data_IF_096251583677
#
_entry.id   IF_096251583677
#
_cell.length_a   1.000
_cell.length_b   1.000
_cell.length_c   1.000
_cell.angle_alpha   90.00
_cell.angle_beta   90.00
_cell.angle_gamma   90.00
#
_symmetry.space_group_name_H-M   'P 1'
#
loop_
_entity.id
_entity.type
_entity.pdbx_description
1 polymer ?
#
# COMPACT_ATOMS: atom_id res chain seq x y z
N UNK A 1 11.11 -7.76 0.83
CA UNK A 1 10.70 -8.23 2.23
C UNK A 1 8.95 -8.88 2.91
N UNK A 2 9.02 -9.44 3.15
CA UNK A 2 7.89 -10.37 3.86
C UNK A 2 7.11 -10.02 4.91
N UNK A 3 6.30 -9.10 4.69
CA UNK A 3 5.77 -8.37 5.51
C UNK A 3 4.78 -9.48 6.71
N UNK A 4 4.53 -10.53 6.11
CA UNK A 4 3.55 -11.73 7.35
C UNK A 4 4.18 -11.92 8.32
N UNK A 5 3.77 -12.01 10.43
CA UNK A 5 3.82 -11.80 10.94
C UNK A 5 4.10 -12.81 11.12
N UNK A 6 3.72 -14.41 10.78
CA UNK A 6 3.86 -15.91 10.57
C UNK A 6 5.73 -16.04 10.07
N UNK A 7 6.39 -15.59 9.11
CA UNK A 7 6.87 -15.59 8.61
C UNK A 7 8.54 -15.89 9.39
N UNK A 8 8.97 -14.74 10.64
CA UNK A 8 9.27 -15.32 11.46
C UNK A 8 9.38 -16.27 12.31
N UNK A 9 8.20 -17.00 12.50
CA UNK A 9 7.94 -17.78 13.59
C UNK A 9 8.03 -19.55 12.96
N UNK A 10 8.16 -19.49 11.85
CA UNK A 10 8.68 -20.34 10.90
C UNK A 10 9.91 -21.39 11.01
N UNK A 11 10.67 -20.77 11.92
CA UNK A 11 12.34 -21.10 12.35
C UNK A 11 12.73 -20.01 13.24
N UNK A 12 14.00 -20.42 14.18
CA UNK A 12 14.71 -19.56 14.77
C UNK A 12 16.36 -18.86 14.56
N UNK A 13 16.15 -19.44 12.93
CA UNK A 13 17.23 -18.87 12.17
C UNK A 13 16.50 -17.89 10.85
N UNK A 14 15.07 -17.47 11.11
CA UNK A 14 14.55 -16.46 10.09
C UNK A 14 14.27 -15.18 10.51
N UNK A 15 14.98 -14.29 10.30
CA UNK A 15 14.74 -12.69 10.61
C UNK A 15 13.82 -11.80 9.46
N UNK A 16 14.07 -10.89 10.42
CA UNK A 16 12.71 -9.55 9.56
C UNK A 16 13.90 -8.25 9.88
N UNK A 17 14.17 -7.24 8.41
CA UNK A 17 14.53 -6.22 8.38
C UNK A 17 13.66 -5.48 8.21
N UNK A 18 12.18 -5.78 7.53
CA UNK A 18 11.11 -4.56 7.71
C UNK A 18 9.94 -4.88 8.02
N UNK A 19 9.07 -4.17 8.22
CA UNK A 19 7.63 -3.73 9.09
C UNK A 19 7.20 -4.99 8.95
N UNK A 20 5.67 -5.21 9.63
CA UNK A 20 4.59 -6.42 9.35
C UNK A 20 3.60 -5.65 9.30
N UNK A 21 2.59 -6.39 8.33
CA UNK A 21 1.24 -5.95 7.98
C UNK A 21 0.25 -5.27 9.31
N UNK A 22 -0.03 -5.86 10.34
CA UNK A 22 -0.49 -4.84 11.03
C UNK A 22 0.04 -4.02 11.99
N UNK A 23 1.49 -3.41 11.97
CA UNK A 23 1.61 -2.43 11.81
C UNK A 23 1.69 -1.36 10.91
N UNK A 24 1.61 -1.79 9.53
CA UNK A 24 1.51 -1.18 8.25
C UNK A 24 -0.22 -0.57 8.37
N UNK A 25 -1.40 -1.96 8.53
CA UNK A 25 -2.65 -1.59 8.73
C UNK A 25 -3.02 -0.22 9.14
N UNK A 26 -2.35 -0.27 11.08
CA UNK A 26 -2.81 0.38 11.85
C UNK A 26 -2.15 1.94 11.54
N UNK A 27 -0.88 1.86 10.46
CA UNK A 27 -0.39 3.44 10.23
C UNK A 27 -1.57 4.02 9.26
N UNK A 28 -2.00 2.82 8.13
CA UNK A 28 -3.22 3.44 7.23
C UNK A 28 -4.43 3.77 7.89
N UNK A 29 -4.80 3.61 8.95
CA UNK A 29 -5.86 3.54 9.72
C UNK A 29 -5.61 4.97 10.86
N UNK A 30 -4.34 5.18 10.76
CA UNK A 30 -4.28 6.59 11.81
C UNK A 30 -3.87 8.06 10.74
N UNK A 31 -3.42 7.29 9.57
CA UNK A 31 -3.12 8.49 8.48
C UNK A 31 -4.98 8.74 8.01
N UNK A 32 -6.02 7.52 7.74
CA UNK A 32 -7.20 8.13 7.87
C UNK A 32 -7.79 9.34 8.61
N UNK A 33 -7.47 8.89 9.80
CA UNK A 33 -8.03 9.70 11.39
C UNK A 33 -7.35 11.29 10.73
N UNK A 34 -5.94 11.22 10.72
CA UNK A 34 -5.25 12.33 10.75
C UNK A 34 -5.54 13.50 9.56
N UNK A 35 -6.08 12.57 8.65
CA UNK A 35 -6.40 13.50 7.13
C UNK A 35 -8.29 14.04 7.33
N UNK A 36 -8.51 13.48 8.70
CA UNK A 36 -9.93 13.89 9.24
C UNK A 36 -11.31 13.20 8.37
N UNK A 37 -10.80 12.13 7.22
CA UNK A 37 -11.74 11.21 6.99
C UNK A 37 -12.85 10.32 7.99
N UNK A 38 -13.87 9.85 7.79
CA UNK A 38 -14.83 8.94 8.26
C UNK A 38 -15.21 8.50 7.39
N UNK A 39 -15.24 8.15 6.31
CA UNK A 39 -15.98 6.90 6.00
C UNK A 39 -14.74 6.11 4.84
N UNK A 40 -14.74 4.95 4.84
CA UNK A 40 -13.61 4.61 4.01
C UNK A 40 -14.32 2.93 3.33
N UNK A 41 -13.68 2.63 2.22
CA UNK A 41 -13.93 1.38 1.51
C UNK A 41 -12.89 0.87 1.29
N UNK A 42 -12.62 -0.58 1.77
CA UNK A 42 -11.52 -1.40 1.26
C UNK A 42 -12.13 -2.46 0.60
N UNK A 43 -10.93 -2.34 -0.73
CA UNK A 43 -11.17 -3.42 -1.76
C UNK A 43 -9.46 -4.48 -1.50
N UNK A 44 -9.76 -5.65 -1.67
CA UNK A 44 -8.49 -6.59 -1.50
C UNK A 44 -9.09 -7.76 -1.86
N UNK A 45 -7.62 -8.37 -1.89
CA UNK A 45 -7.51 -9.64 -3.34
C UNK A 45 -7.41 -10.62 -2.06
N UNK A 46 -8.92 -11.19 -2.00
CA UNK A 46 -9.42 -12.80 -1.24
C UNK A 46 -8.08 -14.02 -0.94
N UNK A 47 -7.46 -14.15 -1.93
CA UNK A 47 -6.50 -15.41 -2.18
C UNK A 47 -5.21 -14.87 -2.05
N UNK A 48 -4.94 -13.85 -1.51
CA UNK A 48 -3.97 -13.31 -1.26
C UNK A 48 -3.48 -12.91 0.78
N UNK A 49 -2.69 -13.58 1.18
CA UNK A 49 -2.30 -13.45 2.76
C UNK A 49 -1.44 -11.97 2.59
N UNK A 50 -1.19 -11.72 2.16
CA UNK A 50 -0.65 -10.23 2.58
C UNK A 50 -1.61 -9.08 2.13
N UNK A 51 -2.47 -9.00 1.17
CA UNK A 51 -3.60 -8.29 0.99
C UNK A 51 -5.02 -8.43 2.27
N UNK A 52 -5.13 -9.97 2.56
CA UNK A 52 -6.20 -9.99 3.61
C UNK A 52 -5.44 -9.66 4.87
N UNK A 53 -4.01 -9.68 5.47
CA UNK A 53 -3.23 -8.91 6.49
C UNK A 53 -3.55 -7.43 6.70
N UNK A 54 -3.36 -6.68 5.50
CA UNK A 54 -3.62 -5.74 6.00
C UNK A 54 -4.61 -5.00 5.64
N UNK A 55 -5.98 -5.50 5.53
CA UNK A 55 -7.24 -5.64 4.99
C UNK A 55 -7.52 -5.60 6.77
N UNK A 56 -7.40 -6.74 7.09
CA UNK A 56 -7.70 -7.04 8.64
C UNK A 56 -7.42 -5.83 9.81
N UNK A 57 -5.74 -5.63 9.62
CA UNK A 57 -5.24 -4.74 10.65
C UNK A 57 -6.03 -3.01 10.17
N UNK A 58 -6.22 -3.15 8.80
CA UNK A 58 -6.46 -1.40 8.56
C UNK A 58 -8.09 -1.51 9.13
N UNK A 59 -9.18 -2.39 8.95
CA UNK A 59 -10.47 -2.32 9.48
C UNK A 59 -10.40 -2.60 10.73
N UNK A 60 -9.74 -3.17 11.86
CA UNK A 60 -9.77 -3.32 13.01
C UNK A 60 -9.32 -1.97 13.52
N UNK A 61 -8.19 -1.24 13.13
CA UNK A 61 -8.00 0.03 13.68
C UNK A 61 -8.95 1.08 13.20
N UNK A 62 -9.76 0.96 12.06
CA UNK A 62 -10.51 2.09 11.24
C UNK A 62 -11.97 2.01 12.66
N UNK A 63 -11.72 0.85 13.37
CA UNK A 63 -13.59 0.72 13.61
C UNK A 63 -12.89 1.42 14.98
N UNK A 64 -11.68 0.72 15.53
CA UNK A 64 -11.23 1.13 16.84
C UNK A 64 -11.03 2.68 16.94
N UNK A 65 -10.80 3.65 16.08
CA UNK A 65 -10.51 5.33 15.71
C UNK A 65 -12.23 5.82 15.28
N UNK A 66 -13.12 5.00 15.23
CA UNK A 66 -14.49 5.79 15.04
C UNK A 66 -14.83 5.76 13.87
N UNK A 67 -13.61 5.17 12.64
CA UNK A 67 -13.91 5.34 11.29
C UNK A 67 -14.87 4.09 10.94
N UNK A 68 -16.15 4.44 9.71
CA UNK A 68 -17.04 3.58 9.34
C UNK A 68 -16.04 2.73 8.01
N UNK A 69 -16.43 1.77 7.86
CA UNK A 69 -16.33 0.98 6.98
C UNK A 69 -17.68 1.01 6.23
N UNK A 70 -17.87 1.44 5.30
CA UNK A 70 -19.12 1.85 4.23
C UNK A 70 -18.82 1.24 3.43
N UNK A 71 -18.05 -0.03 2.92
CA UNK A 71 -17.68 -1.22 1.67
C UNK A 71 -16.81 -1.58 2.02
N UNK A 72 -16.49 -3.15 1.57
CA UNK A 72 -15.63 -4.15 1.78
C UNK A 72 -16.32 -5.05 0.44
N UNK A 73 -15.16 -4.91 -0.41
CA UNK A 73 -14.65 -5.14 -2.36
C UNK A 73 -13.97 -6.08 -1.91
N UNK A 74 -13.86 -7.78 -2.50
CA UNK A 74 -13.54 -8.13 -2.77
C UNK A 74 -12.77 -8.47 -4.53
N UNK A 75 -11.62 -9.19 -4.96
CA UNK A 75 -11.33 -9.56 -5.94
C UNK A 75 -10.23 -10.48 -5.58
N UNK A 76 -9.81 -11.00 -6.88
CA UNK A 76 -8.39 -11.99 -6.88
C UNK A 76 -7.10 -11.03 -7.39
N UNK A 77 -6.25 -11.29 -6.66
CA UNK A 77 -4.90 -11.54 -7.29
C UNK A 77 -4.69 -11.00 -8.41
N UNK A 78 -5.25 -11.92 -9.14
CA UNK A 78 -5.04 -12.05 -10.65
C UNK A 78 -6.09 -10.83 -11.79
N UNK A 79 -7.03 -10.27 -10.88
CA UNK A 79 -7.97 -9.52 -11.61
C UNK A 79 -7.67 -8.62 -12.28
N UNK A 80 -8.04 -7.95 -13.80
CA UNK A 80 -7.45 -7.02 -14.32
C UNK A 80 -8.85 -6.20 -14.60
N UNK A 81 -9.89 -6.42 -14.41
CA UNK A 81 -11.34 -5.23 -14.46
C UNK A 81 -11.83 -4.92 -13.13
N UNK A 82 -11.97 -4.15 -12.59
CA UNK A 82 -11.87 -3.62 -11.39
C UNK A 82 -13.11 -2.42 -11.38
N UNK A 83 -13.77 -2.74 -12.49
CA UNK A 83 -14.92 -1.44 -12.93
C UNK A 83 -16.29 -1.62 -11.49
N UNK A 84 -16.52 -3.10 -11.13
CA UNK A 84 -17.65 -3.16 -10.29
C UNK A 84 -17.34 -2.87 -9.17
N UNK A 85 -16.16 -3.43 -8.34
CA UNK A 85 -15.71 -3.05 -7.17
C UNK A 85 -15.30 -1.37 -7.05
N UNK A 86 -15.15 -0.57 -8.06
CA UNK A 86 -14.94 0.70 -8.36
C UNK A 86 -16.43 1.81 -8.22
N UNK A 87 -16.95 1.18 -8.80
CA UNK A 87 -18.33 1.55 -8.54
C UNK A 87 -19.12 1.52 -7.55
N UNK A 88 -19.17 0.48 -6.97
CA UNK A 88 -19.32 -0.25 -5.70
C UNK A 88 -18.81 1.13 -4.16
N UNK A 89 -17.64 1.07 -4.50
CA UNK A 89 -17.10 1.63 -3.29
C UNK A 89 -17.47 3.45 -4.01
N UNK A 90 -17.63 4.03 -4.40
CA UNK A 90 -18.00 5.56 -5.10
C UNK A 90 -19.65 5.46 -4.59
N UNK A 91 -20.91 4.53 -4.97
CA UNK A 91 -21.93 4.40 -4.28
C UNK A 91 -21.77 4.92 -2.82
N UNK A 92 -20.89 3.76 -2.16
CA UNK A 92 -21.16 3.50 -1.07
C UNK A 92 -21.26 5.28 0.16
N UNK A 93 -20.35 6.09 -0.65
CA UNK A 93 -20.20 7.31 -0.22
C UNK A 93 -18.73 7.42 0.60
N UNK A 94 -17.99 6.62 0.04
CA UNK A 94 -16.68 6.59 0.68
C UNK A 94 -15.66 8.04 0.56
N UNK A 95 -15.14 7.88 1.35
CA UNK A 95 -14.28 9.43 0.94
C UNK A 95 -12.85 8.99 0.73
N UNK A 96 -12.60 8.00 1.03
CA UNK A 96 -10.99 7.39 0.96
C UNK A 96 -11.05 5.87 0.96
N UNK A 97 -10.16 5.42 0.12
CA UNK A 97 -9.81 3.99 -0.82
C UNK A 97 -9.14 3.69 -0.24
N UNK A 98 -9.31 2.31 0.67
CA UNK A 98 -7.67 1.45 0.96
C UNK A 98 -7.50 0.09 -0.42
N UNK A 99 -6.67 0.50 -0.92
CA UNK A 99 -6.45 -0.81 -1.69
C UNK A 99 -4.67 -1.60 -1.54
N UNK A 100 -5.01 -2.52 -0.60
CA UNK A 100 -3.95 -3.29 -0.04
C UNK A 100 -3.42 -4.43 -1.04
N UNK A 101 -3.01 -4.22 -2.55
CA UNK A 101 -2.83 -5.30 -3.43
C UNK A 101 -1.40 -4.64 -4.52
N UNK A 102 -0.22 -6.20 -5.27
CA UNK A 102 0.25 -5.97 -5.36
C UNK A 102 0.57 -4.88 -6.66
N UNK A 103 1.75 -4.58 -6.60
CA UNK A 103 1.89 -3.11 -7.92
C UNK A 103 0.96 -3.62 -9.57
N UNK A 104 1.42 -4.56 -9.88
CA UNK A 104 0.73 -5.21 -11.31
C UNK A 104 -1.06 -4.72 -11.35
N UNK A 105 -1.83 -4.75 -10.27
CA UNK A 105 -2.71 -4.66 -9.94
C UNK A 105 -3.36 -2.84 -10.05
N UNK A 106 -2.04 -2.33 -9.35
CA UNK A 106 -2.55 -0.73 -8.57
C UNK A 106 -3.05 0.33 -9.75
N UNK A 107 -2.50 0.28 -11.02
CA UNK A 107 -2.84 1.10 -11.94
C UNK A 107 -3.76 0.87 -12.36
N UNK A 108 -4.44 -0.62 -12.69
CA UNK A 108 -5.61 -0.99 -13.27
C UNK A 108 -6.54 -0.25 -12.11
N UNK A 109 -6.85 -0.67 -11.02
CA UNK A 109 -7.50 -0.39 -9.82
C UNK A 109 -7.92 1.24 -9.80
N UNK A 110 -6.56 2.39 -9.45
CA UNK A 110 -6.54 3.86 -9.60
C UNK A 110 -7.09 4.02 -11.00
N UNK A 111 -7.10 3.71 -11.93
CA UNK A 111 -8.30 3.50 -13.54
C UNK A 111 -9.21 3.61 -13.19
N UNK A 112 -9.85 2.47 -12.98
CA UNK A 112 -11.16 2.25 -12.27
C UNK A 112 -11.66 3.03 -11.75
N UNK A 113 -11.58 3.22 -10.43
CA UNK A 113 -12.09 3.45 -9.12
C UNK A 113 -11.76 5.84 -9.80
N UNK A 114 -11.00 6.26 -10.19
CA UNK A 114 -10.85 7.50 -11.11
C UNK A 114 -12.03 7.35 -12.14
N UNK A 115 -12.03 6.25 -13.20
CA UNK A 115 -12.79 6.30 -13.97
C UNK A 115 -14.35 6.16 -13.34
N UNK A 116 -14.25 5.72 -12.32
CA UNK A 116 -16.31 5.43 -11.86
C UNK A 116 -16.46 6.89 -11.17
N UNK A 117 -15.19 7.69 -11.46
CA UNK A 117 -16.05 8.98 -10.55
C UNK A 117 -15.72 9.14 -9.06
N UNK A 118 -14.62 8.07 -8.60
CA UNK A 118 -14.07 8.90 -7.15
C UNK A 118 -13.26 9.61 -7.21
N UNK A 119 -13.02 10.86 -6.27
CA UNK A 119 -12.21 12.16 -6.31
C UNK A 119 -11.81 11.82 -5.22
N UNK A 120 -12.03 11.30 -3.89
CA UNK A 120 -11.25 11.27 -2.93
C UNK A 120 -9.84 10.76 -3.05
N UNK A 121 -9.24 10.70 -1.69
CA UNK A 121 -8.01 10.01 -1.33
C UNK A 121 -8.05 8.31 -1.64
N UNK A 122 -6.87 7.71 -2.43
CA UNK A 122 -6.77 6.48 -2.79
C UNK A 122 -5.29 6.09 -1.78
N UNK A 123 -5.14 5.43 -1.04
CA UNK A 123 -4.03 4.23 -0.50
C UNK A 123 -3.65 2.83 -0.51
N UNK A 124 -2.79 2.64 -0.69
CA UNK A 124 -2.09 0.79 -0.25
C UNK A 124 -1.00 0.85 0.32
N UNK A 125 -0.45 -0.42 0.25
CA UNK A 125 0.67 -1.07 1.05
C UNK A 125 2.07 -0.76 0.70
N UNK A 126 2.84 -1.32 1.11
CA UNK A 126 4.31 -1.32 0.41
C UNK A 126 4.71 -2.02 -0.66
N UNK A 127 3.47 -2.69 -1.11
CA UNK A 127 3.52 -3.41 -2.55
C UNK A 127 3.12 -1.96 -3.61
N UNK A 128 2.56 -1.34 -3.40
CA UNK A 128 2.85 0.04 -4.61
C UNK A 128 3.93 0.62 -5.20
N UNK A 129 5.40 0.43 -4.13
CA UNK A 129 6.40 0.82 -4.44
C UNK A 129 7.19 0.23 -6.12
N UNK A 130 6.73 1.24 -6.93
CA UNK A 130 7.63 0.73 -8.06
C UNK A 130 5.82 0.28 -9.49
N UNK A 131 5.07 0.44 -8.85
CA UNK A 131 3.97 0.74 -10.06
C UNK A 131 4.23 1.28 -10.95
N UNK A 132 3.82 0.77 -12.19
CA UNK A 132 4.06 2.07 -13.43
C UNK A 132 2.68 2.79 -13.66
N UNK A 133 2.78 3.74 -13.37
CA UNK A 133 1.87 5.19 -13.33
C UNK A 133 1.94 5.64 -15.16
N UNK A 134 2.63 5.11 -15.95
CA UNK A 134 2.65 5.84 -17.17
C UNK A 134 1.52 5.98 -17.86
N UNK A 135 1.39 7.38 -18.33
CA UNK A 135 0.01 7.74 -18.91
C UNK A 135 -0.94 7.40 -17.96
N UNK A 136 -1.00 7.23 -16.77
CA UNK A 136 -2.13 7.73 -15.84
C UNK A 136 -1.63 8.65 -14.63
N UNK A 137 -0.51 9.49 -14.54
CA UNK A 137 -0.47 9.93 -13.77
C UNK A 137 -1.29 11.20 -13.01
N UNK A 138 -1.98 11.85 -13.92
CA UNK A 138 -3.37 12.78 -13.47
C UNK A 138 -4.14 11.50 -12.65
N UNK A 139 -4.22 10.21 -12.91
CA UNK A 139 -4.94 9.46 -11.67
C UNK A 139 -4.21 9.15 -10.44
N UNK A 140 -3.40 9.59 -10.40
CA UNK A 140 -2.52 9.34 -9.55
C UNK A 140 -2.18 10.57 -8.36
N UNK A 141 -3.05 11.27 -8.55
CA UNK A 141 -2.92 12.77 -7.38
C UNK A 141 -3.99 12.10 -6.59
N UNK A 142 -3.15 12.38 -5.49
CA UNK A 142 -3.74 12.32 -3.75
C UNK A 142 -3.56 10.78 -3.84
N UNK A 143 -2.62 10.11 -4.31
CA UNK A 143 -2.64 8.50 -4.07
C UNK A 143 -1.18 8.53 -3.15
N UNK A 144 -1.55 7.69 -2.25
CA UNK A 144 -0.49 7.23 -0.97
C UNK A 144 -0.42 5.90 -0.63
N UNK A 145 0.77 5.44 -0.01
CA UNK A 145 1.17 4.13 -0.06
C UNK A 145 1.93 4.15 1.69
N UNK A 146 1.90 3.09 2.27
CA UNK A 146 2.79 3.08 3.55
C UNK A 146 4.08 2.53 2.65
N UNK A 147 5.59 2.85 3.46
CA UNK A 147 7.03 2.52 2.53
C UNK A 147 7.69 2.36 3.60
N UNK A 148 8.67 1.23 3.56
CA UNK A 148 9.82 1.15 4.48
C UNK A 148 10.72 2.61 4.39
N UNK A 149 11.26 2.77 3.99
CA UNK A 149 11.96 4.44 3.60
C UNK A 149 11.46 5.29 2.63
N UNK A 150 12.26 6.43 2.35
CA UNK A 150 11.74 7.44 0.82
C UNK A 150 12.93 7.78 0.70
N UNK A 151 13.27 7.61 -0.54
CA UNK A 151 14.52 8.40 -0.99
C UNK A 151 14.44 9.89 -1.16
N UNK A 152 13.65 10.38 -0.98
CA UNK A 152 13.52 12.52 -0.22
C UNK A 152 14.22 12.11 1.13
N UNK A 153 14.64 11.39 2.07
CA UNK A 153 14.44 11.10 3.08
C UNK A 153 16.07 12.08 3.56
N UNK A 154 15.93 13.11 4.09
CA UNK A 154 16.90 13.33 3.98
C UNK A 154 18.43 13.38 5.28
N UNK A 155 18.11 12.48 5.53
CA UNK A 155 18.99 11.62 6.95
C UNK A 155 20.25 10.98 5.86
N UNK A 156 21.25 11.59 6.40
CA UNK A 156 22.63 11.44 5.96
C UNK A 156 22.94 9.89 5.41
N UNK A 157 22.47 8.99 6.45
CA UNK A 157 22.06 7.16 6.01
C UNK A 157 21.56 7.11 4.84
N UNK A 158 20.23 7.83 4.47
CA UNK A 158 19.97 7.51 3.38
C UNK A 158 20.27 8.02 2.06
N UNK A 159 20.37 9.36 2.07
CA UNK A 159 21.28 10.11 0.86
C UNK A 159 22.68 9.46 0.51
N UNK A 160 23.58 8.94 1.22
CA UNK A 160 24.15 8.13 1.06
C UNK A 160 24.02 6.56 0.30
N UNK A 161 22.92 5.76 0.47
CA UNK A 161 22.53 4.74 0.00
C UNK A 161 22.15 5.08 -1.01
N UNK A 162 21.10 6.45 -1.18
CA UNK A 162 20.90 6.96 -2.33
C UNK A 162 21.67 7.46 -3.69
N UNK A 163 22.70 8.17 -3.04
CA UNK A 163 23.72 8.48 -3.92
C UNK A 163 24.82 7.38 -4.58
N UNK A 164 25.02 6.19 -3.88
CA UNK A 164 25.81 4.74 -4.35
C UNK A 164 25.29 4.04 -4.98
N UNK A 165 23.43 3.93 -4.57
CA UNK A 165 22.98 3.09 -5.52
C UNK A 165 22.71 3.47 -7.01
N UNK A 166 22.56 4.65 -7.02
CA UNK A 166 22.13 5.45 -8.07
C UNK A 166 23.22 5.52 -9.32
N UNK A 167 24.08 6.16 -8.32
CA UNK A 167 26.14 5.85 -9.34
C UNK A 167 26.28 4.62 -10.29
N UNK A 168 25.49 3.25 -9.82
CA UNK A 168 25.92 2.08 -9.83
C UNK A 168 24.65 1.44 -10.47
N UNK A 169 23.49 1.77 -10.54
CA UNK A 169 22.68 0.89 -10.84
C UNK A 169 21.34 1.56 -11.78
N UNK A 170 21.78 3.24 -11.91
CA UNK A 170 20.88 4.27 -12.01
C UNK A 170 19.32 4.18 -10.93
N UNK A 171 18.35 4.79 -11.58
CA UNK A 171 17.17 5.22 -10.45
C UNK A 171 16.39 4.72 -10.67
N UNK A 172 15.90 3.67 -12.19
CA UNK A 172 14.61 2.69 -12.23
C UNK A 172 14.70 1.94 -11.34
N UNK A 173 15.72 1.18 -10.61
CA UNK A 173 15.37 0.05 -9.88
C UNK A 173 15.27 0.70 -8.09
N UNK A 174 15.87 1.54 -7.76
CA UNK A 174 15.78 2.38 -6.61
C UNK A 174 14.12 2.21 -5.82
N UNK A 175 14.17 1.17 -5.01
CA UNK A 175 13.01 1.29 -4.30
C UNK A 175 13.27 0.53 -2.89
N UNK A 176 12.28 0.38 -1.87
CA UNK A 176 12.30 0.03 -0.78
C UNK A 176 13.00 -1.29 -0.81
N UNK A 177 12.89 -2.50 -1.43
CA UNK A 177 13.37 -3.37 -1.61
C UNK A 177 14.72 -3.36 -1.51
N UNK A 178 15.28 -2.69 -1.98
CA UNK A 178 16.69 -2.78 -2.69
C UNK A 178 17.36 -1.71 -1.32
N UNK A 179 16.67 -1.24 -0.82
CA UNK A 179 17.23 -0.75 0.76
C UNK A 179 17.68 -1.45 1.34
N UNK A 180 16.11 -2.30 1.52
CA UNK A 180 16.18 -3.51 2.82
C UNK A 180 17.05 -4.83 2.51
N UNK A 181 17.45 -5.22 1.14
CA UNK A 181 18.38 -5.81 1.15
C UNK A 181 19.78 -5.77 1.43
N UNK A 182 19.72 -4.18 1.37
CA UNK A 182 21.19 -3.47 1.34
C UNK A 182 21.58 -4.18 2.89
N UNK A 183 20.90 -3.37 3.79
CA UNK A 183 20.39 -3.36 5.13
C UNK A 183 20.64 -5.01 5.91
N UNK A 184 19.97 -5.65 4.83
CA UNK A 184 19.92 -7.20 5.48
C UNK A 184 21.48 -7.66 5.40
N UNK A 185 22.63 -7.45 4.86
CA UNK A 185 23.83 -7.78 4.63
C UNK A 185 24.65 -6.27 5.24
N UNK A 186 24.52 -5.85 5.96
CA UNK A 186 25.11 -4.79 7.19
C UNK A 186 24.57 -4.87 8.47
#
# INVERSE_FOLDING_TARGET
GATNVDVTQKGSTIFRNCFIDPYQGKMAALFVKSKGFSKVAVIYAKDDDYSNGLKDAFVENCEANGIEITYTGECMSTDTDFSSQAAQAVASGAEFLYYPCFLDTVPLFVGAARNAGFTGTIMGGDAWDGADTTGLEDKFDDCYFTDHYSSEDTAPAVQNFVQKYTEKYGTESLNACAALYYDAIY
#
